data_IF_918941105485
#
_entry.id   IF_918941105485
#
_cell.length_a   1.000
_cell.length_b   1.000
_cell.length_c   1.000
_cell.angle_alpha   90.00
_cell.angle_beta   90.00
_cell.angle_gamma   90.00
#
_symmetry.space_group_name_H-M   'P 1'
#
loop_
_entity.id
_entity.type
_entity.pdbx_description
1 polymer ?
#
# COMPACT_ATOMS: atom_id res chain seq x y z
N UNK A 1 -9.42 4.13 1.17
CA UNK A 1 -8.06 4.73 1.36
C UNK A 1 -7.51 5.45 3.15
N UNK A 2 -8.90 5.84 3.86
CA UNK A 2 -8.63 6.57 4.39
C UNK A 2 -7.78 5.42 5.32
N UNK A 3 -8.22 4.55 5.62
CA UNK A 3 -7.33 3.43 6.45
C UNK A 3 -5.76 3.46 5.82
N UNK A 4 -5.64 3.71 4.96
CA UNK A 4 -3.89 3.44 4.30
C UNK A 4 -3.61 4.51 5.33
N UNK A 5 -3.59 5.58 5.01
CA UNK A 5 -3.50 7.35 5.85
C UNK A 5 -3.20 6.92 7.47
N UNK A 6 -4.69 6.68 8.13
CA UNK A 6 -4.25 6.23 9.33
C UNK A 6 -4.10 5.01 9.93
N UNK A 7 -3.27 3.92 9.01
CA UNK A 7 -2.11 2.83 9.33
C UNK A 7 -0.64 3.64 9.50
N UNK A 8 -0.74 4.68 8.01
CA UNK A 8 0.91 5.07 8.16
C UNK A 8 0.84 6.35 9.05
N UNK A 9 -0.08 7.10 10.06
CA UNK A 9 0.22 7.89 10.61
C UNK A 9 0.24 7.10 11.90
N UNK A 10 -0.52 6.25 12.19
CA UNK A 10 -0.03 5.19 13.39
C UNK A 10 1.33 4.68 13.67
N UNK A 11 2.10 4.20 12.55
CA UNK A 11 3.47 4.06 12.39
C UNK A 11 4.22 4.66 12.64
N UNK A 12 4.51 4.48 14.26
CA UNK A 12 5.29 5.27 14.45
C UNK A 12 6.81 5.82 13.62
N UNK A 13 7.18 6.82 13.42
CA UNK A 13 8.13 7.50 12.87
C UNK A 13 9.79 7.02 13.93
N UNK A 14 10.02 6.09 13.81
CA UNK A 14 11.16 4.72 14.60
C UNK A 14 12.04 4.60 13.35
N UNK A 15 13.41 4.50 13.43
CA UNK A 15 14.05 3.32 12.45
C UNK A 15 13.70 2.10 12.86
N UNK A 16 13.57 1.98 11.86
CA UNK A 16 13.38 0.53 11.72
C UNK A 16 11.68 -0.17 11.54
N UNK A 17 10.58 1.65 11.84
CA UNK A 17 9.33 0.99 11.68
C UNK A 17 8.81 0.50 10.04
N UNK A 18 8.60 -0.55 9.62
CA UNK A 18 7.88 -0.98 8.92
C UNK A 18 6.24 -0.51 8.54
N UNK A 19 6.28 1.19 7.60
CA UNK A 19 5.68 0.90 7.03
C UNK A 19 5.39 1.02 5.55
N UNK A 20 3.78 0.92 5.33
CA UNK A 20 3.92 0.24 3.94
C UNK A 20 4.90 1.50 2.69
N UNK A 21 4.00 2.77 3.35
CA UNK A 21 4.54 3.55 2.28
C UNK A 21 5.09 4.87 3.06
N UNK A 22 5.09 6.00 2.67
CA UNK A 22 5.57 7.65 3.24
C UNK A 22 4.21 8.06 3.24
N UNK A 23 3.52 9.28 4.16
CA UNK A 23 2.90 9.61 4.30
C UNK A 23 2.05 10.63 2.66
N UNK A 24 3.39 11.19 2.59
CA UNK A 24 3.27 11.89 0.98
C UNK A 24 2.25 11.25 0.25
N UNK A 25 2.58 9.91 -0.40
CA UNK A 25 2.38 8.84 -1.18
C UNK A 25 0.87 8.26 -0.84
N UNK A 26 0.61 8.52 0.84
CA UNK A 26 -0.65 7.78 1.34
C UNK A 26 -1.42 8.77 1.10
N UNK A 27 -1.21 10.27 0.55
CA UNK A 27 -2.47 11.08 0.55
C UNK A 27 -2.43 11.12 -0.69
N UNK A 28 -1.48 10.85 -1.98
CA UNK A 28 -1.58 11.60 -2.91
C UNK A 28 -2.74 10.08 -3.64
N UNK A 29 -2.38 8.78 -3.34
CA UNK A 29 -3.35 7.42 -3.42
C UNK A 29 -4.85 8.06 -2.64
N UNK A 30 -4.79 8.91 -1.73
CA UNK A 30 -6.52 9.19 -0.97
C UNK A 30 -7.06 10.06 -2.05
N UNK A 31 -5.90 11.36 -2.27
CA UNK A 31 -7.19 12.26 -3.00
C UNK A 31 -7.35 11.91 -4.27
N UNK A 32 -6.39 11.18 -5.61
CA UNK A 32 -6.59 10.75 -6.34
C UNK A 32 -7.03 9.45 -6.60
N UNK A 33 -7.75 8.64 -5.60
CA UNK A 33 -8.54 7.52 -6.21
C UNK A 33 -7.68 6.59 -6.50
N UNK A 34 -6.74 6.60 -6.17
CA UNK A 34 -5.71 5.49 -7.06
C UNK A 34 -6.06 3.99 -6.37
N UNK A 35 -6.54 3.41 -7.60
CA UNK A 35 -6.50 1.77 -7.09
C UNK A 35 -4.76 1.31 -6.70
N UNK A 36 -4.85 0.72 -5.37
CA UNK A 36 -3.21 0.14 -4.95
C UNK A 36 -3.24 -0.98 -4.34
N UNK A 37 -2.74 -1.87 -4.97
CA UNK A 37 -2.51 -3.03 -4.34
C UNK A 37 -0.96 -2.85 -3.36
N UNK A 38 -1.33 -3.57 -2.05
CA UNK A 38 -0.04 -3.92 -1.03
C UNK A 38 0.31 -5.37 -1.19
N UNK A 39 1.19 -6.18 -1.85
CA UNK A 39 1.37 -7.24 -1.52
C UNK A 39 3.11 -7.44 -0.91
N UNK A 40 3.28 -8.92 -0.99
CA UNK A 40 4.47 -9.35 -0.78
C UNK A 40 5.86 -9.52 -2.07
N UNK A 41 6.61 -8.26 -2.14
CA UNK A 41 7.68 -8.25 -3.33
C UNK A 41 8.92 -9.21 -3.04
N UNK A 42 9.02 -9.96 -2.79
CA UNK A 42 10.03 -10.92 -2.20
C UNK A 42 9.99 -12.10 -3.01
N UNK A 43 8.67 -12.16 -3.71
CA UNK A 43 8.34 -13.08 -5.09
C UNK A 43 7.83 -12.77 -6.18
N UNK A 44 8.82 -12.08 -6.97
CA UNK A 44 8.67 -11.56 -8.29
C UNK A 44 6.99 -12.06 -9.10
N UNK A 45 7.01 -13.12 -9.06
CA UNK A 45 5.80 -13.30 -9.35
C UNK A 45 4.41 -12.87 -8.99
N UNK A 46 4.27 -12.54 -8.01
CA UNK A 46 3.37 -12.22 -7.33
C UNK A 46 3.28 -10.82 -8.04
N UNK A 47 3.89 -9.85 -8.46
CA UNK A 47 3.78 -8.84 -9.11
C UNK A 47 3.09 -8.81 -10.54
N UNK A 48 3.25 -10.08 -11.09
CA UNK A 48 2.55 -10.67 -12.63
C UNK A 48 1.53 -10.52 -12.38
N UNK A 49 1.25 -11.83 -10.86
CA UNK A 49 -0.19 -12.40 -11.14
C UNK A 49 -0.96 -10.65 -10.88
N UNK A 50 -0.49 -9.88 -9.88
CA UNK A 50 -1.12 -8.91 -9.56
C UNK A 50 -1.92 -8.25 -10.83
N UNK A 51 -0.78 -7.76 -11.62
CA UNK A 51 -1.11 -6.80 -13.08
C UNK A 51 -2.41 -7.62 -13.53
N UNK A 52 -2.58 -8.96 -13.51
CA UNK A 52 -3.17 -9.62 -14.41
C UNK A 52 -4.54 -9.90 -13.30
N UNK A 53 -4.84 -9.30 -12.29
CA UNK A 53 -5.52 -9.11 -11.33
C UNK A 53 -5.98 -10.47 -10.43
N UNK A 54 -4.79 -10.80 -9.74
CA UNK A 54 -4.69 -12.24 -9.14
C UNK A 54 -3.67 -11.74 -8.10
N UNK A 55 -4.14 -11.54 -7.08
CA UNK A 55 -3.60 -10.97 -5.77
C UNK A 55 -4.00 -12.10 -4.71
N UNK A 56 -2.69 -12.34 -3.87
CA UNK A 56 -3.05 -12.56 -2.30
C UNK A 56 -2.96 -10.99 -1.32
N UNK A 57 -2.41 -9.53 -2.08
CA UNK A 57 -2.15 -8.85 -1.72
C UNK A 57 -3.13 -8.18 -1.12
N UNK A 58 -3.22 -7.01 -0.08
CA UNK A 58 -4.44 -5.97 0.53
C UNK A 58 -4.53 -4.69 -0.84
N UNK A 59 -6.24 -4.68 -1.19
CA UNK A 59 -6.52 -3.73 -2.06
C UNK A 59 -6.99 -2.23 -1.57
N UNK A 60 -6.34 -1.23 -2.10
CA UNK A 60 -6.64 -0.20 -1.46
C UNK A 60 -7.72 0.35 -2.59
N UNK A 61 -8.96 0.72 -2.28
CA UNK A 61 -9.79 1.39 -3.41
C UNK A 61 -10.68 2.29 -2.39
N UNK A 62 -11.66 3.02 -3.46
CA UNK A 62 -12.02 4.21 -2.89
C UNK A 62 -13.99 2.91 -1.77
#
# INVERSE_FOLDING_TARGET
PEQLVEIVMKTEMKAGANSPVDLLAAKIIERSNIETIVLNGEIPRNILEAVNGKHEGTVIKK
#
